data_IF_386275557562
#
_entry.id   IF_386275557562
#
_cell.length_a   1.000
_cell.length_b   1.000
_cell.length_c   1.000
_cell.angle_alpha   90.00
_cell.angle_beta   90.00
_cell.angle_gamma   90.00
#
_symmetry.space_group_name_H-M   'P 1'
#
loop_
_entity.id
_entity.type
_entity.pdbx_description
1 polymer ?
#
# COMPACT_ATOMS: atom_id res chain seq x y z
N UNK A 1 2.31 10.12 -25.08
CA UNK A 1 3.67 10.74 -24.80
C UNK A 1 3.60 11.87 -23.58
N UNK A 2 2.98 12.02 -22.49
CA UNK A 2 3.71 13.03 -21.66
C UNK A 2 4.22 12.28 -20.54
N UNK A 3 5.49 12.61 -20.33
CA UNK A 3 6.27 12.15 -19.05
C UNK A 3 6.09 13.39 -18.54
N UNK A 4 5.14 13.57 -17.26
CA UNK A 4 5.02 13.91 -16.18
C UNK A 4 5.81 13.35 -15.22
N UNK A 5 6.89 13.24 -14.23
CA UNK A 5 7.26 14.53 -13.70
C UNK A 5 7.30 13.74 -12.39
N UNK A 6 8.82 12.80 -11.97
CA UNK A 6 8.38 12.76 -10.72
C UNK A 6 8.23 13.69 -9.47
N UNK A 7 7.34 13.66 -8.66
CA UNK A 7 7.14 14.35 -7.62
C UNK A 7 7.44 13.62 -6.07
N UNK A 8 8.74 12.83 -5.97
CA UNK A 8 9.29 11.89 -4.83
C UNK A 8 8.48 13.48 -3.86
N UNK A 9 7.16 12.98 -2.79
CA UNK A 9 7.61 13.46 -1.94
C UNK A 9 8.28 12.20 -0.78
N UNK A 10 8.86 11.91 -0.56
CA UNK A 10 9.36 11.66 0.36
C UNK A 10 9.55 11.72 2.23
N UNK A 11 8.38 11.06 2.37
CA UNK A 11 8.02 10.73 3.83
C UNK A 11 8.49 9.21 3.99
N UNK A 12 9.82 9.36 4.77
CA UNK A 12 10.18 8.30 5.58
C UNK A 12 9.32 7.83 6.50
N UNK A 13 8.59 6.96 6.03
CA UNK A 13 7.55 5.88 6.90
C UNK A 13 8.89 4.67 7.19
N UNK A 14 9.33 4.29 8.21
CA UNK A 14 9.97 2.85 8.54
C UNK A 14 9.06 1.72 8.32
N UNK A 15 9.10 1.65 7.38
CA UNK A 15 8.31 0.56 7.09
C UNK A 15 9.16 -0.65 6.74
N UNK A 16 8.81 -1.08 7.95
CA UNK A 16 9.24 -2.83 8.61
C UNK A 16 9.71 -3.49 7.40
N UNK A 17 10.60 -4.20 7.16
CA UNK A 17 11.31 -4.91 6.03
C UNK A 17 9.93 -6.74 6.57
N UNK A 18 8.93 -6.45 7.15
CA UNK A 18 7.36 -7.52 6.99
C UNK A 18 6.77 -7.46 6.00
N UNK A 19 7.43 -5.79 4.97
CA UNK A 19 6.38 -6.56 3.59
C UNK A 19 6.80 -7.34 2.74
N UNK A 20 8.14 -8.29 3.17
CA UNK A 20 8.27 -9.21 2.33
C UNK A 20 8.30 -10.52 2.44
N UNK A 21 7.26 -10.77 3.63
CA UNK A 21 7.04 -11.71 3.97
C UNK A 21 5.00 -12.46 3.18
N UNK A 22 5.46 -13.24 2.61
CA UNK A 22 4.46 -13.75 1.55
C UNK A 22 2.97 -14.13 2.35
N UNK A 23 2.39 -12.67 2.80
CA UNK A 23 0.52 -13.05 3.28
C UNK A 23 -0.34 -12.28 2.16
N UNK A 24 -0.71 -12.61 1.13
CA UNK A 24 -1.86 -12.56 0.82
C UNK A 24 -1.38 -10.89 -0.24
N UNK A 25 -1.45 -11.61 -1.10
CA UNK A 25 -1.61 -10.71 -2.46
C UNK A 25 -2.45 -9.56 -3.36
N UNK A 26 -3.70 -10.49 -2.28
CA UNK A 26 -5.09 -10.03 -2.96
C UNK A 26 -5.31 -8.96 -2.32
N UNK A 27 -4.94 -8.60 -1.07
CA UNK A 27 -4.91 -6.66 -0.27
C UNK A 27 -6.43 -7.03 0.90
N UNK A 28 -6.32 -8.25 1.32
CA UNK A 28 -7.39 -8.65 2.41
C UNK A 28 -7.53 -7.68 3.40
N UNK A 29 -6.02 -7.48 3.81
CA UNK A 29 -5.22 -7.41 5.20
C UNK A 29 -5.85 -5.04 5.40
N UNK A 30 -6.37 -4.95 3.98
CA UNK A 30 -6.87 -3.85 3.94
C UNK A 30 -8.47 -3.69 4.45
N UNK A 31 -9.43 -4.96 4.67
CA UNK A 31 -10.60 -5.19 4.70
C UNK A 31 -11.13 -4.57 6.23
N UNK A 32 -11.68 -3.54 6.57
CA UNK A 32 -12.41 -3.30 7.57
C UNK A 32 -13.34 -3.78 7.86
N UNK A 33 -13.56 -4.46 9.58
CA UNK A 33 -14.22 -5.36 9.76
C UNK A 33 -14.34 -6.58 11.30
N UNK A 34 -15.40 -7.02 11.78
CA UNK A 34 -14.91 -7.74 12.81
C UNK A 34 -14.81 -9.34 12.10
N UNK A 35 -13.62 -9.82 12.20
CA UNK A 35 -13.30 -11.24 11.90
C UNK A 35 -12.29 -10.68 10.58
N UNK A 36 -12.06 -9.73 10.28
CA UNK A 36 -10.99 -9.29 8.83
C UNK A 36 -9.67 -9.70 9.77
N UNK A 37 -8.80 -9.50 8.39
CA UNK A 37 -7.52 -9.48 8.84
C UNK A 37 -6.58 -8.41 9.37
N UNK A 38 -7.61 -7.36 8.89
CA UNK A 38 -7.45 -6.25 9.80
C UNK A 38 -7.30 -5.97 10.72
N UNK A 39 -8.08 -6.57 11.28
CA UNK A 39 -8.69 -7.06 13.18
C UNK A 39 -7.59 -8.07 14.04
N UNK A 40 -7.46 -9.17 13.36
CA UNK A 40 -6.22 -9.97 14.15
C UNK A 40 -5.47 -9.86 14.82
N UNK A 41 -5.56 -10.11 16.09
CA UNK A 41 -4.58 -9.87 16.84
C UNK A 41 -2.84 -9.96 16.42
N UNK A 42 -2.72 -10.70 15.07
CA UNK A 42 -1.63 -11.02 14.87
C UNK A 42 -1.08 -9.88 13.91
N UNK A 43 -1.69 -8.98 13.56
CA UNK A 43 -1.84 -7.95 12.47
C UNK A 43 -1.48 -6.51 12.67
N UNK A 44 -1.62 -6.85 14.77
CA UNK A 44 -1.58 -5.69 15.21
C UNK A 44 -0.51 -4.62 14.80
N UNK A 45 0.88 -5.26 14.67
CA UNK A 45 2.09 -4.49 14.22
C UNK A 45 2.08 -3.88 13.08
N UNK A 46 0.90 -4.40 11.89
CA UNK A 46 0.71 -3.58 10.34
C UNK A 46 0.84 -1.91 10.58
N UNK A 47 1.33 -1.01 9.99
CA UNK A 47 0.75 0.15 9.95
C UNK A 47 0.86 0.71 8.43
N UNK A 48 0.38 2.11 8.12
CA UNK A 48 0.70 2.51 6.77
C UNK A 48 -0.81 2.28 6.09
N UNK A 49 -1.19 1.61 6.51
CA UNK A 49 -2.96 2.01 6.00
C UNK A 49 -3.31 3.13 5.29
N UNK A 50 -3.51 4.20 5.97
CA UNK A 50 -3.85 5.27 5.70
C UNK A 50 -2.99 6.10 4.34
N UNK A 51 -2.10 5.59 4.04
CA UNK A 51 -1.05 5.42 3.16
C UNK A 51 -1.35 5.44 1.61
N UNK A 52 -1.82 4.09 1.46
CA UNK A 52 -2.61 3.18 0.76
C UNK A 52 -4.18 3.66 0.13
N UNK A 53 -4.35 3.64 1.42
CA UNK A 53 -6.03 4.78 0.86
C UNK A 53 -5.86 5.84 0.66
N UNK A 54 -5.35 6.65 0.65
CA UNK A 54 -4.76 7.99 -0.06
C UNK A 54 -4.20 7.75 -1.17
N UNK A 55 -3.46 7.11 -1.86
CA UNK A 55 -2.69 6.85 -2.93
C UNK A 55 -4.18 6.16 -3.61
N UNK A 56 -4.57 5.32 -3.34
CA UNK A 56 -5.94 4.31 -4.05
C UNK A 56 -6.87 5.73 -4.43
N UNK A 57 -7.08 6.59 -3.16
CA UNK A 57 -8.47 7.55 -3.21
C UNK A 57 -7.82 8.74 -4.90
N UNK A 58 -6.38 9.16 -4.40
CA UNK A 58 -5.56 9.95 -6.09
C UNK A 58 -5.98 9.34 -6.92
N UNK A 59 -5.63 7.78 -6.75
CA UNK A 59 -5.44 7.09 -8.44
C UNK A 59 -6.87 6.56 -8.98
N UNK A 60 -8.21 6.63 -8.09
CA UNK A 60 -9.79 6.82 -8.70
C UNK A 60 -9.64 7.68 -9.32
N UNK A 61 -9.04 9.17 -8.91
CA UNK A 61 -9.56 10.67 -10.07
C UNK A 61 -9.29 10.44 -11.21
N UNK A 62 -8.11 9.50 -11.28
CA UNK A 62 -7.49 9.73 -12.92
C UNK A 62 -8.09 8.37 -13.36
N UNK A 63 -8.13 7.16 -12.59
CA UNK A 63 -8.23 6.07 -13.39
C UNK A 63 -9.18 5.40 -12.50
N UNK A 64 -10.48 5.59 -12.37
CA UNK A 64 -11.68 4.31 -11.86
C UNK A 64 -11.75 3.50 -12.46
N UNK A 65 -11.38 2.66 -10.98
CA UNK A 65 -11.52 0.79 -10.79
C UNK A 65 -10.64 0.15 -12.05
N UNK A 66 -9.57 0.91 -11.70
CA UNK A 66 -8.77 0.54 -13.14
C UNK A 66 -7.18 -0.47 -12.20
N UNK A 67 -6.97 -0.03 -11.06
CA UNK A 67 -5.84 -0.33 -10.32
C UNK A 67 -6.27 -0.93 -8.83
N UNK A 68 -5.31 -1.86 -8.53
CA UNK A 68 -5.82 -2.61 -7.67
C UNK A 68 -5.33 -2.00 -6.63
N UNK A 69 -5.83 -2.83 -4.83
CA UNK A 69 -5.29 -2.56 -4.33
C UNK A 69 -4.20 -3.21 -4.11
N UNK A 70 -3.99 -4.32 -4.33
CA UNK A 70 -2.72 -5.39 -4.45
C UNK A 70 -1.82 -4.68 -5.18
N UNK A 71 -1.95 -3.85 -6.33
CA UNK A 71 -1.13 -3.63 -7.26
C UNK A 71 -0.24 -2.32 -6.33
N UNK A 72 -0.92 -1.70 -5.82
CA UNK A 72 -0.61 -0.69 -4.86
C UNK A 72 0.55 -0.81 -3.76
N UNK A 73 0.30 -1.87 -3.04
CA UNK A 73 0.97 -2.71 -1.91
C UNK A 73 2.33 -2.96 -2.60
N UNK A 74 2.12 -3.59 -3.51
CA UNK A 74 3.59 -4.18 -4.35
C UNK A 74 4.00 -3.27 -5.15
N UNK A 75 3.71 -2.38 -5.36
CA UNK A 75 4.27 -0.93 -5.86
C UNK A 75 4.73 -0.24 -4.83
N UNK A 76 3.89 -0.17 -4.10
CA UNK A 76 4.65 0.51 -2.32
C UNK A 76 5.61 -0.10 -1.93
N UNK A 77 5.68 -1.56 -2.03
CA UNK A 77 6.86 -2.43 -1.37
C UNK A 77 7.99 -2.09 -1.99
N UNK A 78 8.23 -2.23 -3.30
CA UNK A 78 9.52 -2.22 -4.40
C UNK A 78 9.70 -0.84 -4.10
N UNK A 79 9.04 0.22 -3.62
CA UNK A 79 9.60 1.62 -3.89
C UNK A 79 10.98 1.74 -1.95
N UNK A 80 9.95 1.00 -1.28
CA UNK A 80 10.80 0.89 -0.13
C UNK A 80 11.98 0.42 0.09
N UNK A 81 11.87 -0.73 -0.86
CA UNK A 81 13.33 -1.82 -1.06
C UNK A 81 14.20 -1.01 -1.71
N UNK A 82 13.64 -0.45 -2.80
CA UNK A 82 14.58 0.72 -3.70
C UNK A 82 15.52 2.09 -3.08
N UNK A 83 15.16 2.22 -1.75
CA UNK A 83 16.29 3.52 -1.48
C UNK A 83 17.05 2.55 -0.72
N UNK A 84 18.47 3.36 -1.33
CA UNK A 84 19.57 2.65 -0.57
C UNK A 84 19.95 3.26 0.77
#
# INVERSE_FOLDING_TARGET
>A
MKRRGRAGAGQEHNFSPAILAFFDCDASVLVEGDGTEKADPANKSLGGFEVIETAKRELELFCPGTVSCADILALAARDVVMVP
#
